data_IF_824826227930
#
_entry.id   IF_824826227930
#
_cell.length_a   1.000
_cell.length_b   1.000
_cell.length_c   1.000
_cell.angle_alpha   90.00
_cell.angle_beta   90.00
_cell.angle_gamma   90.00
#
_symmetry.space_group_name_H-M   'P 1'
#
loop_
_entity.id
_entity.type
_entity.pdbx_description
1 polymer ?
#
# COMPACT_ATOMS: atom_id res chain seq x y z
N UNK A 1 -13.86 -11.19 5.48
CA UNK A 1 -12.94 -10.48 5.28
C UNK A 1 -11.34 -11.32 5.20
N UNK A 2 -10.66 -12.50 5.77
CA UNK A 2 -9.61 -13.89 5.15
C UNK A 2 -9.31 -13.52 4.23
N UNK A 3 -10.01 -13.32 2.99
CA UNK A 3 -9.72 -13.25 1.85
C UNK A 3 -8.97 -12.07 1.15
N UNK A 4 -9.43 -11.37 1.85
CA UNK A 4 -8.67 -9.83 1.87
C UNK A 4 -7.62 -9.46 2.26
N UNK A 5 -7.37 -9.83 3.40
CA UNK A 5 -6.34 -9.57 4.12
C UNK A 5 -5.06 -10.77 3.77
N UNK A 6 -5.66 -11.77 2.81
CA UNK A 6 -5.15 -13.24 2.46
C UNK A 6 -4.00 -12.51 1.06
N UNK A 7 -5.12 -11.60 -0.03
CA UNK A 7 -4.48 -11.10 -1.25
C UNK A 7 -3.30 -9.91 -0.76
N UNK A 8 -3.71 -9.12 0.69
CA UNK A 8 -3.04 -7.87 1.27
C UNK A 8 -1.68 -8.69 1.57
N UNK A 9 -1.32 -9.83 2.10
CA UNK A 9 -0.39 -10.52 2.49
C UNK A 9 0.55 -10.93 1.10
N UNK A 10 -0.06 -11.43 -0.02
CA UNK A 10 0.61 -11.68 -1.14
C UNK A 10 1.11 -10.26 -1.74
N UNK A 11 0.32 -9.58 -1.67
CA UNK A 11 0.57 -8.61 -2.36
C UNK A 11 2.03 -7.72 -1.74
N UNK A 12 2.54 -8.11 0.04
CA UNK A 12 3.05 -6.89 0.39
C UNK A 12 4.62 -8.28 -0.25
N UNK A 13 4.50 -9.55 -0.32
CA UNK A 13 5.55 -10.19 -0.54
C UNK A 13 5.97 -10.17 -1.96
N UNK A 14 4.88 -9.86 -3.20
CA UNK A 14 5.25 -9.32 -4.25
C UNK A 14 6.40 -7.91 -4.17
N UNK A 15 5.40 -7.09 -3.36
CA UNK A 15 6.01 -5.72 -3.60
C UNK A 15 7.54 -5.61 -3.10
N UNK A 16 7.57 -6.43 -2.45
CA UNK A 16 8.62 -6.37 -1.65
C UNK A 16 10.09 -7.52 -2.10
N UNK A 17 9.37 -8.02 -2.96
CA UNK A 17 10.27 -8.95 -4.04
C UNK A 17 10.52 -8.32 -4.90
N UNK A 18 9.67 -7.58 -5.78
CA UNK A 18 9.97 -6.69 -6.92
C UNK A 18 11.32 -5.47 -6.22
N UNK A 19 11.14 -5.01 -5.43
CA UNK A 19 12.08 -4.07 -4.70
C UNK A 19 13.30 -4.51 -4.47
N UNK A 20 13.61 -5.89 -4.02
CA UNK A 20 14.49 -6.39 -3.97
C UNK A 20 15.30 -6.88 -5.20
N UNK A 21 14.52 -7.12 -6.20
CA UNK A 21 14.65 -7.44 -7.46
C UNK A 21 15.48 -6.22 -8.74
N UNK A 22 15.02 -4.98 -7.89
CA UNK A 22 15.31 -3.78 -8.78
C UNK A 22 16.30 -3.15 -7.89
N UNK A 23 16.53 -3.28 -6.54
CA UNK A 23 17.51 -2.37 -5.49
C UNK A 23 18.56 -3.04 -5.29
N UNK A 24 18.47 -4.38 -5.60
CA UNK A 24 19.09 -5.15 -4.60
C UNK A 24 19.48 -5.25 -3.11
N UNK A 25 18.26 -4.87 -2.32
CA UNK A 25 18.33 -4.27 -0.97
C UNK A 25 16.84 -4.64 -0.43
N UNK A 26 17.01 -5.38 0.80
CA UNK A 26 15.70 -5.50 1.49
C UNK A 26 15.74 -4.56 2.30
N UNK A 27 14.10 -3.91 2.48
CA UNK A 27 13.99 -2.91 3.43
C UNK A 27 12.95 -2.85 4.22
N UNK A 28 11.82 -3.69 4.02
CA UNK A 28 10.34 -4.45 4.42
C UNK A 28 9.71 -3.04 4.44
N UNK A 29 9.95 -2.06 4.17
CA UNK A 29 9.16 -1.19 3.95
C UNK A 29 7.71 -1.08 3.33
N UNK A 30 7.89 -1.52 2.17
CA UNK A 30 6.39 -2.68 1.68
C UNK A 30 5.49 -3.16 2.10
N UNK A 31 6.61 -4.18 2.38
CA UNK A 31 5.94 -5.39 3.46
C UNK A 31 5.11 -4.37 4.61
N UNK A 32 5.49 -3.37 5.71
CA UNK A 32 4.64 -2.51 6.35
C UNK A 32 3.48 -1.83 5.90
N UNK A 33 3.89 -1.52 5.08
CA UNK A 33 2.75 -0.44 4.11
C UNK A 33 1.67 -1.50 4.11
N UNK A 34 1.48 -2.86 3.73
CA UNK A 34 0.40 -3.19 3.12
C UNK A 34 -0.47 -3.78 4.40
N UNK A 35 0.49 -4.50 5.36
CA UNK A 35 0.23 -4.89 7.07
C UNK A 35 -0.70 -3.62 7.73
N UNK A 36 -0.17 -2.47 7.34
CA UNK A 36 -1.16 -1.25 8.19
C UNK A 36 -2.54 -1.48 7.26
N UNK A 37 -2.63 -1.57 6.15
CA UNK A 37 -4.01 -1.49 5.58
C UNK A 37 -4.76 -2.39 5.87
N UNK A 38 -3.96 -3.91 5.81
CA UNK A 38 -4.55 -4.67 6.88
C UNK A 38 -5.65 -4.46 7.84
N UNK A 39 -3.99 -3.84 8.83
CA UNK A 39 -5.43 -3.67 10.55
C UNK A 39 -6.30 -2.42 9.97
N UNK A 40 -6.04 -1.47 9.23
CA UNK A 40 -7.32 -0.54 8.70
C UNK A 40 -8.49 -1.01 8.34
N UNK A 41 -8.07 -2.26 7.78
CA UNK A 41 -9.35 -3.24 7.17
C UNK A 41 -10.08 -3.82 8.39
N UNK A 42 -9.00 -4.07 9.68
CA UNK A 42 -10.11 -4.43 10.70
C UNK A 42 -10.74 -3.90 11.45
N UNK A 43 -10.17 -2.81 11.73
CA UNK A 43 -10.48 -1.64 12.55
C UNK A 43 -12.03 -0.87 11.27
N UNK A 44 -11.61 -1.15 10.65
CA UNK A 44 -13.34 -0.57 9.78
C UNK A 44 -14.05 -1.62 9.80
N UNK A 45 -13.88 -2.79 9.78
CA UNK A 45 -15.28 -4.27 9.73
C UNK A 45 -15.45 -4.51 11.47
N UNK A 46 -14.66 -4.13 12.52
CA UNK A 46 -15.25 -3.41 14.07
C UNK A 46 -16.42 -2.77 14.26
N UNK A 47 -15.67 -1.27 13.66
CA UNK A 47 -16.47 -0.07 13.78
C UNK A 47 -17.75 0.10 13.03
N UNK A 48 -17.70 -0.40 11.68
CA UNK A 48 -18.87 -0.50 10.47
C UNK A 48 -19.44 -1.78 10.19
N UNK A 49 -18.91 -3.08 10.57
CA UNK A 49 -19.97 -4.28 10.26
C UNK A 49 -21.09 -4.44 11.30
N UNK A 50 -21.31 -3.50 12.34
CA UNK A 50 -22.37 -4.09 12.94
C UNK A 50 -23.26 -3.28 12.77
N UNK A 51 -23.54 -2.16 11.74
CA UNK A 51 -24.44 -0.99 11.52
C UNK A 51 -25.99 -2.06 10.67
N UNK A 52 -27.11 -2.03 11.29
CA UNK A 52 -28.02 -2.37 10.96
C UNK A 52 -28.68 -1.82 9.65
N UNK A 53 -28.70 -2.64 8.40
CA UNK A 53 -28.94 -2.30 6.99
C UNK A 53 -30.53 -0.82 6.95
N UNK A 54 -31.27 -1.06 8.07
CA UNK A 54 -32.95 -0.30 8.00
C UNK A 54 -32.55 1.17 7.96
N UNK A 55 -31.60 1.91 8.23
CA UNK A 55 -31.16 3.12 8.31
C UNK A 55 -29.89 4.05 7.73
N UNK A 56 -29.37 2.87 6.85
CA UNK A 56 -27.95 3.77 5.98
C UNK A 56 -28.74 4.83 4.61
N UNK A 57 -28.76 5.67 4.67
CA UNK A 57 -29.06 6.88 3.90
C UNK A 57 -27.74 6.78 3.35
N UNK A 58 -27.83 7.02 1.42
CA UNK A 58 -27.02 7.52 0.77
C UNK A 58 -26.11 8.22 1.17
N UNK A 59 -26.17 8.83 1.27
CA UNK A 59 -25.33 10.39 2.28
C UNK A 59 -24.02 9.55 3.15
N UNK A 60 -24.85 8.83 4.40
CA UNK A 60 -24.24 8.25 4.96
C UNK A 60 -23.39 6.96 4.67
N UNK A 61 -23.56 6.09 3.16
CA UNK A 61 -22.75 5.77 2.24
C UNK A 61 -21.83 6.21 1.89
N UNK A 62 -22.03 7.66 1.05
CA UNK A 62 -20.72 8.31 0.51
C UNK A 62 -19.84 8.73 1.47
N UNK A 63 -20.36 9.50 2.90
CA UNK A 63 -19.38 9.56 3.86
C UNK A 63 -18.36 8.73 3.92
N UNK A 64 -19.03 7.44 4.72
CA UNK A 64 -17.84 6.26 4.50
C UNK A 64 -16.78 5.79 2.91
N UNK A 65 -17.19 6.19 2.27
CA UNK A 65 -16.52 5.61 1.27
C UNK A 65 -15.11 7.02 0.95
N UNK A 66 -15.36 8.02 1.26
CA UNK A 66 -15.34 9.63 1.72
C UNK A 66 -13.76 9.31 2.36
N UNK A 67 -14.31 8.78 3.95
CA UNK A 67 -13.64 8.76 5.04
C UNK A 67 -12.99 7.40 4.59
N UNK A 68 -13.04 6.29 4.09
CA UNK A 68 -12.36 5.11 3.64
C UNK A 68 -10.77 5.80 2.85
N UNK A 69 -11.48 6.94 1.49
CA UNK A 69 -10.65 7.30 0.73
C UNK A 69 -9.20 7.84 1.40
N UNK A 70 -9.91 8.87 2.16
CA UNK A 70 -8.84 9.57 2.83
C UNK A 70 -7.99 9.08 4.07
N UNK A 71 -8.39 8.08 4.44
CA UNK A 71 -7.39 7.52 5.61
C UNK A 71 -6.31 6.60 4.25
N UNK A 72 -6.95 6.39 3.54
CA UNK A 72 -5.52 5.63 2.38
C UNK A 72 -5.23 6.49 1.60
N UNK A 73 -5.61 7.60 1.33
CA UNK A 73 -4.89 8.55 1.20
C UNK A 73 -3.34 9.18 2.13
N UNK A 74 -3.87 9.33 3.30
CA UNK A 74 -2.82 9.07 3.90
C UNK A 74 -1.57 8.58 4.62
N UNK A 75 -2.02 7.24 4.41
CA UNK A 75 -0.93 6.40 4.57
C UNK A 75 0.11 6.26 2.74
N UNK A 76 -0.45 6.77 2.18
CA UNK A 76 0.04 6.81 0.79
C UNK A 76 1.69 7.48 0.72
N UNK A 77 2.12 8.41 1.36
CA UNK A 77 3.60 8.83 0.96
C UNK A 77 4.25 7.51 1.95
N UNK A 78 3.87 7.02 2.80
CA UNK A 78 4.83 5.85 3.16
C UNK A 78 5.05 4.56 2.36
N UNK A 79 4.33 4.67 1.11
CA UNK A 79 4.64 3.99 0.36
C UNK A 79 5.74 4.45 -1.11
N UNK A 80 4.99 5.48 -1.41
CA UNK A 80 5.76 6.62 -2.45
C UNK A 80 7.18 6.86 -1.77
N UNK A 81 7.40 7.60 -0.57
CA UNK A 81 8.57 7.65 -0.38
C UNK A 81 9.87 6.74 -0.06
N UNK A 82 9.88 5.60 0.18
CA UNK A 82 10.74 4.59 0.33
C UNK A 82 11.30 4.82 -1.50
N UNK A 83 10.60 4.50 -2.40
CA UNK A 83 11.00 4.64 -3.70
C UNK A 83 11.58 5.82 -3.80
N UNK A 84 11.03 7.08 -3.64
CA UNK A 84 11.69 8.42 -4.29
C UNK A 84 13.31 8.74 -3.68
N UNK A 85 13.43 8.26 -2.22
CA UNK A 85 14.72 8.13 -1.33
C UNK A 85 15.58 7.28 -2.33
N UNK A 86 15.18 6.29 -2.61
CA UNK A 86 16.12 5.29 -3.57
C UNK A 86 16.24 5.65 -4.53
N UNK A 87 15.18 6.07 -5.65
CA UNK A 87 15.64 6.88 -6.92
C UNK A 87 16.68 7.90 -7.01
N UNK A 88 16.45 8.78 -5.64
CA UNK A 88 17.49 9.49 -5.81
C UNK A 88 19.11 9.09 -5.37
N UNK A 89 19.02 7.76 -4.89
CA UNK A 89 20.42 7.30 -4.74
C UNK A 89 20.94 6.03 -5.58
N UNK A 90 20.13 5.68 -6.32
CA UNK A 90 20.59 4.45 -7.50
C UNK A 90 21.02 5.74 -8.82
N UNK A 91 22.40 5.37 -9.34
CA UNK A 91 22.86 6.35 -10.26
C UNK A 91 21.80 5.77 -11.04
N UNK A 92 20.95 6.57 -11.92
CA UNK A 92 20.39 6.54 -13.02
C UNK A 92 21.12 5.55 -14.10
N UNK A 93 20.56 4.54 -14.50
CA UNK A 93 20.99 3.45 -14.99
C UNK A 93 22.00 1.86 -14.70
N UNK A 94 21.07 0.96 -14.35
CA UNK A 94 21.84 -0.34 -15.71
C UNK A 94 21.65 -0.03 -16.54
N UNK A 95 20.62 0.39 -17.48
CA UNK A 95 20.53 0.62 -19.11
C UNK A 95 21.64 1.80 -19.52
N UNK A 96 21.55 2.72 -19.04
CA UNK A 96 22.98 3.84 -19.64
C UNK A 96 24.15 3.22 -19.54
N UNK A 97 24.29 2.37 -18.60
CA UNK A 97 25.53 1.83 -18.24
C UNK A 97 26.19 1.02 -19.57
N UNK A 98 24.96 0.08 -20.17
CA UNK A 98 25.11 -0.43 -21.41
C UNK A 98 25.45 0.44 -22.63
N UNK A 99 24.66 1.70 -22.78
CA UNK A 99 24.39 2.34 -23.91
C UNK A 99 25.84 3.47 -23.81
N UNK A 100 26.35 3.93 -22.73
CA UNK A 100 27.49 4.54 -22.48
C UNK A 100 28.78 3.75 -23.04
N UNK A 101 28.73 2.69 -22.83
CA UNK A 101 30.19 2.24 -23.29
C UNK A 101 30.51 1.57 -24.80
N UNK A 102 29.90 2.39 -26.02
CA UNK A 102 30.48 2.57 -26.66
C UNK A 102 31.01 3.66 -27.58
#
# INVERSE_FOLDING_TARGET
MMGVLGALCFSSLLHEYLIIGISNIWTGEHFFFFMIHGVIFILWEIVFGYEKKNEITKIKRFLKWILLLTINLMVLPAFVEPMIRKNNILPKSYLAKYYTNN
#
